data_IF_562902556262
#
_entry.id   IF_562902556262
#
_cell.length_a   1.000
_cell.length_b   1.000
_cell.length_c   1.000
_cell.angle_alpha   90.00
_cell.angle_beta   90.00
_cell.angle_gamma   90.00
#
_symmetry.space_group_name_H-M   'P 1'
#
loop_
_entity.id
_entity.type
_entity.pdbx_description
1 polymer ?
#
# COMPACT_ATOMS: atom_id res chain seq x y z
N UNK A 1 3.14 5.82 15.31
CA UNK A 1 3.28 4.23 15.02
C UNK A 1 4.40 3.28 15.18
N UNK A 2 3.76 2.35 14.41
CA UNK A 2 4.78 1.13 14.67
C UNK A 2 5.92 0.87 14.08
N UNK A 3 6.77 0.65 14.26
CA UNK A 3 8.02 0.42 13.16
C UNK A 3 8.28 -0.09 11.92
N UNK A 4 7.28 -1.26 11.77
CA UNK A 4 7.09 -1.48 10.24
C UNK A 4 6.02 -0.36 8.92
N UNK A 5 4.90 -0.20 9.83
CA UNK A 5 4.27 1.54 9.06
C UNK A 5 5.29 1.84 8.95
N UNK A 6 6.17 2.76 9.92
CA UNK A 6 7.16 3.90 9.84
C UNK A 6 7.86 3.77 8.87
N UNK A 7 8.68 2.13 8.63
CA UNK A 7 9.33 2.05 7.50
C UNK A 7 8.88 1.83 6.00
N UNK A 8 7.02 1.13 5.89
CA UNK A 8 6.44 1.44 5.03
C UNK A 8 6.07 2.91 4.47
N UNK A 9 5.98 4.08 5.28
CA UNK A 9 5.33 5.17 5.46
C UNK A 9 6.74 5.91 4.43
N UNK A 10 8.19 5.67 4.81
CA UNK A 10 9.32 6.26 4.35
C UNK A 10 9.87 5.53 3.29
N UNK A 11 9.34 4.17 2.97
CA UNK A 11 10.39 3.68 2.07
C UNK A 11 9.68 2.72 1.20
N UNK A 12 8.31 2.82 1.32
CA UNK A 12 7.10 1.63 0.57
C UNK A 12 7.12 2.14 -0.33
N UNK A 13 6.10 1.63 -1.64
CA UNK A 13 5.92 1.85 -2.49
C UNK A 13 4.59 2.49 -3.26
N UNK A 14 5.03 3.66 -3.74
CA UNK A 14 3.74 4.58 -3.75
C UNK A 14 2.33 4.07 -4.39
N UNK A 15 1.57 4.43 -3.97
CA UNK A 15 -0.16 3.88 -5.51
C UNK A 15 0.44 4.36 -6.48
N UNK A 16 1.24 5.77 -6.97
CA UNK A 16 1.29 6.02 -8.28
C UNK A 16 2.27 5.47 -9.01
N UNK A 17 3.21 4.47 -7.93
CA UNK A 17 4.18 4.02 -8.81
C UNK A 17 3.85 2.34 -9.50
N UNK A 18 2.64 2.14 -8.94
CA UNK A 18 1.91 0.78 -9.30
C UNK A 18 0.86 0.84 -10.40
N UNK A 19 1.10 -0.32 -11.04
CA UNK A 19 0.32 -0.10 -12.11
C UNK A 19 -0.55 -1.55 -12.67
N UNK A 20 -1.38 -1.59 -13.66
CA UNK A 20 -2.06 -2.39 -14.33
C UNK A 20 -2.99 -2.95 -13.01
N UNK A 21 -3.16 -4.26 -12.68
CA UNK A 21 -4.03 -4.67 -11.82
C UNK A 21 -3.74 -4.46 -10.15
N UNK A 22 -2.85 -4.24 -10.10
CA UNK A 22 -2.41 -4.25 -8.61
C UNK A 22 -2.87 -2.67 -8.35
N UNK A 23 -2.47 -1.80 -9.40
CA UNK A 23 -2.92 -0.30 -9.20
C UNK A 23 -4.50 -0.37 -8.54
N UNK A 24 -5.30 -0.72 -10.20
CA UNK A 24 -6.70 -0.97 -9.61
C UNK A 24 -7.23 -1.72 -8.31
N UNK A 25 -6.97 -3.05 -8.16
CA UNK A 25 -7.35 -3.37 -6.72
C UNK A 25 -6.42 -1.96 -5.26
N UNK A 26 -5.68 -1.71 -5.25
CA UNK A 26 -5.36 -0.63 -4.61
C UNK A 26 -6.34 0.25 -4.62
N UNK A 27 -7.05 1.03 -5.90
CA UNK A 27 -7.92 2.15 -5.83
C UNK A 27 -9.06 1.26 -5.50
N UNK A 28 -9.26 0.36 -5.58
CA UNK A 28 -10.62 -0.17 -5.05
C UNK A 28 -10.63 -0.19 -3.67
N UNK A 29 -9.56 -0.71 -2.77
CA UNK A 29 -9.43 -0.91 -1.35
C UNK A 29 -9.54 0.81 -1.00
N UNK A 30 -8.82 1.96 -1.85
CA UNK A 30 -8.78 3.29 -1.10
C UNK A 30 -10.19 3.60 -1.16
N UNK A 31 -11.28 3.40 -1.93
CA UNK A 31 -12.30 3.41 -2.27
C UNK A 31 -13.31 3.56 -1.06
N UNK A 32 -13.16 2.06 -0.34
CA UNK A 32 -13.92 1.98 0.51
C UNK A 32 -13.06 2.56 1.77
N UNK A 33 -11.85 2.80 1.92
CA UNK A 33 -11.27 3.74 2.94
C UNK A 33 -10.77 5.24 2.12
N UNK A 34 -11.68 6.24 2.09
CA UNK A 34 -11.70 7.19 1.51
C UNK A 34 -10.97 8.80 2.45
N UNK A 35 -10.86 8.28 3.77
CA UNK A 35 -10.18 8.90 4.91
C UNK A 35 -8.43 9.05 4.52
N UNK A 36 -7.85 8.26 3.71
CA UNK A 36 -6.57 7.89 3.92
C UNK A 36 -6.25 8.67 2.44
N UNK A 37 -4.73 9.16 2.75
CA UNK A 37 -4.47 10.22 1.50
C UNK A 37 -2.67 9.93 0.95
N UNK A 38 -2.82 8.56 1.70
CA UNK A 38 -1.11 8.03 1.74
C UNK A 38 -1.03 6.97 1.66
N UNK A 39 -0.72 5.81 0.65
CA UNK A 39 -0.96 4.13 0.42
C UNK A 39 0.57 3.78 0.22
N UNK A 40 0.98 2.77 0.96
CA UNK A 40 2.20 2.71 0.51
C UNK A 40 2.37 1.52 0.85
N UNK A 41 3.32 0.40 -0.27
CA UNK A 41 3.03 -1.16 -0.25
C UNK A 41 4.89 -1.09 0.09
N UNK A 42 4.82 -2.30 1.68
CA UNK A 42 5.95 -2.47 1.78
C UNK A 42 6.38 -4.04 2.08
N UNK A 43 6.84 -4.80 1.93
CA UNK A 43 6.77 -6.21 1.89
C UNK A 43 5.91 -6.62 0.85
N UNK A 44 4.93 -7.56 1.95
CA UNK A 44 3.58 -7.93 1.10
C UNK A 44 2.33 -7.41 1.85
N UNK A 45 2.25 -5.76 2.43
CA UNK A 45 1.42 -5.74 2.87
C UNK A 45 0.89 -4.20 2.58
N UNK A 46 -0.23 -3.65 2.18
CA UNK A 46 -0.39 -2.54 1.63
C UNK A 46 -1.06 -1.64 2.86
N UNK A 47 -0.30 -0.30 3.02
CA UNK A 47 -0.24 -0.24 4.53
C UNK A 47 -1.64 1.49 3.81
N UNK A 48 -2.67 1.81 4.76
CA UNK A 48 -3.56 3.49 4.19
C UNK A 48 -2.83 3.98 5.54
N UNK A 49 -2.75 5.21 5.30
CA UNK A 49 -2.15 6.75 6.25
C UNK A 49 -3.35 7.59 5.77
N UNK A 50 -3.25 7.98 6.91
CA UNK A 50 -4.37 9.52 7.16
C UNK A 50 -2.90 10.74 7.70
N UNK A 51 -2.26 11.09 6.55
CA UNK A 51 -0.98 12.03 7.07
C UNK A 51 -0.14 11.13 7.53
N UNK A 52 0.27 10.92 8.42
CA UNK A 52 1.52 10.02 9.00
C UNK A 52 0.84 8.86 10.46
N UNK A 53 -0.50 9.05 10.09
CA UNK A 53 -1.29 8.18 10.70
C UNK A 53 -1.92 6.89 10.48
N UNK A 54 -1.24 5.88 10.92
CA UNK A 54 -1.91 4.23 10.00
C UNK A 54 -3.40 4.36 10.12
N UNK A 55 -4.40 3.95 9.34
CA UNK A 55 -6.07 3.89 9.65
C UNK A 55 -6.03 2.13 9.04
N UNK A 56 -5.34 1.58 8.45
CA UNK A 56 -5.32 0.39 8.38
C UNK A 56 -4.50 -0.59 7.42
N UNK A 57 -4.56 -1.58 7.27
CA UNK A 57 -3.66 -2.33 6.51
C UNK A 57 -4.26 -3.66 6.09
N UNK A 58 -3.67 -4.17 4.56
CA UNK A 58 -4.21 -5.27 3.91
C UNK A 58 -3.17 -6.04 3.60
N UNK A 59 -3.34 -7.32 3.56
CA UNK A 59 -1.88 -8.39 2.94
C UNK A 59 -2.04 -8.01 1.28
N UNK A 60 -1.19 -8.74 0.95
CA UNK A 60 -1.52 -8.15 -0.55
C UNK A 60 -1.70 -9.45 -1.52
N UNK A 61 -2.87 -9.93 -2.01
CA UNK A 61 -3.07 -11.00 -2.88
C UNK A 61 -1.89 -12.05 -2.97
N UNK A 62 -1.85 -13.40 -3.46
CA UNK A 62 -0.64 -13.99 -4.04
C UNK A 62 -0.73 -13.73 -5.53
N UNK A 63 -1.69 -13.56 -6.18
CA UNK A 63 -1.78 -13.30 -7.54
C UNK A 63 -1.21 -12.06 -7.57
N UNK A 64 -0.93 -10.65 -6.62
CA UNK A 64 -0.25 -9.74 -6.88
C UNK A 64 1.00 -9.98 -6.43
N UNK A 65 1.75 -10.37 -5.77
CA UNK A 65 3.20 -10.56 -5.04
C UNK A 65 4.24 -10.86 -6.44
N UNK A 66 3.68 -11.33 -7.14
CA UNK A 66 4.74 -11.81 -8.20
C UNK A 66 5.20 -10.47 -8.80
N UNK A 67 4.17 -9.09 -9.45
CA UNK A 67 3.83 -8.24 -9.81
C UNK A 67 5.01 -6.98 -8.78
N UNK A 68 5.06 -7.58 -7.47
CA UNK A 68 5.84 -6.65 -6.08
C UNK A 68 6.79 -6.85 -6.68
N UNK A 69 7.38 -7.71 -7.03
CA UNK A 69 9.06 -8.03 -7.20
C UNK A 69 9.72 -7.59 -8.08
N UNK A 70 8.73 -6.69 -9.30
CA UNK A 70 9.30 -5.97 -10.04
C UNK A 70 9.47 -4.52 -9.74
N UNK A 71 8.88 -3.82 -8.70
CA UNK A 71 9.01 -2.63 -8.14
C UNK A 71 9.87 -2.56 -7.01
N UNK A 72 10.75 -3.82 -6.90
CA UNK A 72 11.93 -3.33 -5.84
C UNK A 72 13.24 -3.44 -6.47
#
# INVERSE_FOLDING_TARGET
LDRLALTAFQKGIKQADTVGQLQKYIAKLWFEHKKANNIRIYGEVIYFFSGNTLITLYLVPNEFRRVLKHFR
#
